data_IF_002823602727
#
_entry.id   IF_002823602727
#
_cell.length_a   1.000
_cell.length_b   1.000
_cell.length_c   1.000
_cell.angle_alpha   90.00
_cell.angle_beta   90.00
_cell.angle_gamma   90.00
#
_symmetry.space_group_name_H-M   'P 1'
#
loop_
_entity.id
_entity.type
_entity.pdbx_description
1 polymer ?
#
# COMPACT_ATOMS: atom_id res chain seq x y z
N UNK A 1 -11.04 7.30 -14.58
CA UNK A 1 -10.80 5.78 -14.28
C UNK A 1 -9.05 6.63 -13.66
N UNK A 2 -8.42 6.46 -12.60
CA UNK A 2 -7.17 6.89 -12.42
C UNK A 2 -6.19 5.91 -12.42
N UNK A 3 -5.44 5.60 -13.22
CA UNK A 3 -3.91 4.67 -13.11
C UNK A 3 -3.29 4.96 -11.33
N UNK A 4 -3.69 6.15 -10.87
CA UNK A 4 -2.88 6.20 -9.59
C UNK A 4 -3.37 5.51 -8.58
N UNK A 5 -4.64 5.56 -8.03
CA UNK A 5 -5.37 4.74 -6.86
C UNK A 5 -5.24 3.08 -7.34
N UNK A 6 -5.10 2.73 -8.24
CA UNK A 6 -5.09 0.91 -9.24
C UNK A 6 -3.63 0.96 -8.17
N UNK A 7 -2.60 1.33 -9.02
CA UNK A 7 -1.55 1.25 -8.65
C UNK A 7 -0.63 0.93 -6.96
N UNK A 8 -1.60 2.17 -6.41
CA UNK A 8 -1.20 2.09 -5.34
C UNK A 8 -2.08 0.82 -4.36
N UNK A 9 -3.07 0.63 -4.66
CA UNK A 9 -4.42 -0.48 -4.17
C UNK A 9 -3.62 -1.87 -4.62
N UNK A 10 -2.98 -1.86 -5.78
CA UNK A 10 -2.30 -3.42 -5.78
C UNK A 10 -1.05 -3.81 -5.12
N UNK A 11 -0.16 -2.36 -5.28
CA UNK A 11 1.27 -2.79 -4.52
C UNK A 11 0.50 -3.47 -2.75
N UNK A 12 -0.49 -2.62 -2.29
CA UNK A 12 -1.05 -2.64 -0.68
C UNK A 12 -1.81 -4.36 -0.60
N UNK A 13 -1.92 -4.79 -1.76
CA UNK A 13 -2.73 -5.84 -2.19
C UNK A 13 -1.53 -6.69 -1.95
N UNK A 14 -0.29 -6.42 -2.74
CA UNK A 14 0.80 -7.36 -2.98
C UNK A 14 1.63 -7.22 -1.47
N UNK A 15 1.50 -6.06 -0.26
CA UNK A 15 2.03 -6.17 0.95
C UNK A 15 1.40 -7.22 1.09
N UNK A 16 0.13 -6.87 1.30
CA UNK A 16 -0.38 -7.66 2.54
C UNK A 16 -0.45 -9.49 1.98
N UNK A 17 -0.69 -9.43 0.72
CA UNK A 17 -0.11 -11.32 0.33
C UNK A 17 1.12 -12.29 1.00
N UNK A 18 2.11 -10.96 0.93
CA UNK A 18 3.66 -11.08 1.07
C UNK A 18 3.72 -11.27 2.48
N UNK A 19 3.28 -10.62 3.45
CA UNK A 19 3.22 -10.51 4.88
C UNK A 19 2.55 -11.71 5.50
N UNK A 20 0.80 -11.87 4.99
CA UNK A 20 0.13 -13.13 5.13
C UNK A 20 1.20 -14.56 5.13
N UNK A 21 2.11 -14.34 4.18
CA UNK A 21 3.05 -15.69 3.75
C UNK A 21 4.31 -15.52 4.97
N UNK A 22 4.63 -14.22 4.76
CA UNK A 22 5.76 -14.29 5.82
C UNK A 22 5.43 -12.92 6.70
N UNK A 23 4.81 -13.18 8.14
CA UNK A 23 4.66 -12.07 9.20
C UNK A 23 5.62 -11.20 9.50
N UNK A 24 5.14 -9.83 9.48
CA UNK A 24 6.11 -8.64 9.77
C UNK A 24 5.72 -7.77 11.17
N UNK A 25 6.61 -7.71 11.71
CA UNK A 25 6.59 -7.29 12.78
C UNK A 25 7.00 -5.82 13.28
N UNK A 26 8.45 -5.19 12.03
CA UNK A 26 8.83 -4.63 12.20
C UNK A 26 9.10 -3.40 10.77
N UNK A 27 9.49 -2.41 10.77
CA UNK A 27 9.31 -1.46 9.77
C UNK A 27 10.69 -2.08 8.44
N UNK A 28 11.67 -2.30 8.96
CA UNK A 28 13.26 -3.26 8.36
C UNK A 28 12.50 -4.26 7.19
N UNK A 29 11.01 -4.84 8.52
CA UNK A 29 10.17 -6.24 7.43
C UNK A 29 9.79 -5.50 6.45
N UNK A 30 9.25 -4.29 6.58
CA UNK A 30 7.54 -4.09 5.66
C UNK A 30 9.10 -3.35 4.59
N UNK A 31 9.76 -2.76 4.51
CA UNK A 31 10.77 -2.26 3.56
C UNK A 31 11.05 -3.46 2.72
N UNK A 32 11.20 -4.66 2.93
CA UNK A 32 11.48 -5.62 2.22
C UNK A 32 10.47 -6.42 1.73
N UNK A 33 9.61 -6.62 2.18
CA UNK A 33 7.99 -7.15 1.80
C UNK A 33 7.88 -6.04 0.63
N UNK A 34 7.49 -4.58 0.89
CA UNK A 34 7.46 -3.63 -0.40
C UNK A 34 8.59 -3.83 -1.36
N UNK A 35 9.55 -3.96 -1.30
CA UNK A 35 10.39 -4.62 -2.46
C UNK A 35 9.89 -5.59 -2.97
N UNK A 36 9.61 -6.99 -2.49
CA UNK A 36 8.97 -7.86 -3.06
C UNK A 36 7.69 -7.79 -3.57
N UNK A 37 6.99 -6.93 -3.07
CA UNK A 37 5.26 -6.54 -3.78
C UNK A 37 5.75 -6.01 -4.97
N UNK A 38 6.78 -4.65 -5.05
CA UNK A 38 7.07 -4.17 -6.11
C UNK A 38 7.51 -5.23 -7.63
N UNK A 39 8.34 -6.07 -6.65
CA UNK A 39 8.33 -7.09 -8.11
C UNK A 39 7.39 -7.85 -8.60
N UNK A 40 6.74 -8.59 -7.87
CA UNK A 40 5.61 -9.59 -8.10
C UNK A 40 4.66 -8.71 -8.53
N UNK A 41 4.47 -7.55 -8.58
CA UNK A 41 3.70 -6.24 -8.92
C UNK A 41 3.99 -6.32 -10.37
N UNK A 42 5.24 -5.94 -10.96
CA UNK A 42 6.09 -6.05 -11.92
C UNK A 42 5.90 -6.97 -13.34
N UNK A 43 6.16 -7.72 -12.36
CA UNK A 43 5.69 -9.24 -13.36
C UNK A 43 4.60 -9.69 -13.70
N UNK A 44 3.19 -9.64 -12.80
CA UNK A 44 1.64 -9.46 -13.08
C UNK A 44 1.84 -8.81 -14.35
N UNK A 45 2.42 -7.67 -14.46
CA UNK A 45 1.90 -6.64 -15.46
C UNK A 45 3.16 -6.85 -16.53
N UNK A 46 4.01 -7.58 -16.72
CA UNK A 46 4.86 -7.14 -17.79
C UNK A 46 5.74 -6.32 -17.91
N UNK A 47 6.10 -5.62 -16.40
CA UNK A 47 6.72 -4.41 -16.85
C UNK A 47 7.99 -4.72 -15.89
N UNK A 48 8.92 -3.63 -15.94
CA UNK A 48 9.89 -3.36 -15.08
C UNK A 48 9.73 -3.21 -13.23
N UNK A 49 10.51 -3.96 -12.90
CA UNK A 49 10.25 -2.94 -11.49
C UNK A 49 10.73 -1.68 -10.75
N UNK A 50 11.18 -0.39 -11.77
CA UNK A 50 11.56 0.32 -11.87
C UNK A 50 10.48 0.65 -12.15
N UNK A 51 9.68 0.95 -13.10
CA UNK A 51 8.23 1.47 -14.28
C UNK A 51 7.37 1.03 -12.30
N UNK A 52 7.42 0.19 -11.68
CA UNK A 52 6.19 0.61 -10.52
C UNK A 52 7.37 1.60 -9.58
N UNK A 53 8.29 1.13 -8.60
CA UNK A 53 8.63 1.78 -8.16
C UNK A 53 9.10 2.82 -8.00
N UNK A 54 9.05 4.10 -9.63
CA UNK A 54 9.01 5.12 -9.40
C UNK A 54 7.63 5.74 -9.38
N UNK A 55 6.81 5.19 -9.81
CA UNK A 55 5.14 5.77 -10.53
C UNK A 55 4.57 5.60 -8.54
N UNK A 56 4.35 4.78 -7.93
CA UNK A 56 3.74 4.36 -6.97
C UNK A 56 3.71 5.83 -6.07
N UNK A 57 5.25 5.88 -5.52
CA UNK A 57 5.13 7.28 -5.05
C UNK A 57 4.56 8.34 -5.35
N UNK A 58 5.11 8.83 -6.60
CA UNK A 58 5.38 9.93 -7.22
C UNK A 58 3.65 10.06 -7.57
N UNK A 59 3.04 9.27 -7.80
CA UNK A 59 1.18 9.22 -7.78
C UNK A 59 0.65 9.41 -6.24
N UNK A 60 1.08 9.17 -5.19
CA UNK A 60 0.85 9.47 -3.85
C UNK A 60 1.67 11.05 -3.77
N UNK A 61 2.32 11.37 -4.21
CA UNK A 61 2.75 12.68 -3.66
C UNK A 61 1.54 14.26 -3.78
N UNK A 62 1.14 14.76 -3.34
CA UNK A 62 2.06 15.24 -1.63
C UNK A 62 1.38 14.36 -0.48
N UNK A 63 0.29 13.86 -0.42
CA UNK A 63 0.31 13.52 0.47
C UNK A 63 1.19 11.97 0.78
N UNK A 64 1.27 11.78 0.21
CA UNK A 64 2.85 10.38 0.92
C UNK A 64 4.16 10.99 0.08
N UNK A 65 4.61 11.53 0.79
CA UNK A 65 5.88 12.41 0.39
C UNK A 65 7.39 11.31 -0.15
N UNK A 66 7.55 10.40 0.01
CA UNK A 66 8.77 9.69 0.11
C UNK A 66 8.44 7.89 0.37
N UNK A 67 9.19 7.03 -0.20
CA UNK A 67 9.22 6.10 0.26
C UNK A 67 9.24 5.29 1.29
N UNK A 68 10.12 6.33 2.35
CA UNK A 68 10.15 5.77 3.62
C UNK A 68 8.76 6.65 4.89
N UNK A 69 7.75 7.46 3.79
CA UNK A 69 6.95 7.28 5.00
C UNK A 69 5.97 7.00 4.41
N UNK A 70 5.72 6.59 3.37
CA UNK A 70 5.15 5.33 2.66
C UNK A 70 5.06 4.08 3.64
N UNK A 71 6.15 2.99 3.69
CA UNK A 71 6.88 2.41 4.81
C UNK A 71 5.97 2.82 6.07
N UNK A 72 6.56 3.84 6.74
CA UNK A 72 6.20 3.74 7.76
C UNK A 72 4.65 3.70 8.29
N UNK A 73 3.58 4.34 7.06
CA UNK A 73 2.36 4.39 6.93
C UNK A 73 1.40 2.96 7.07
N UNK A 74 2.19 2.00 5.93
CA UNK A 74 2.14 0.44 5.82
C UNK A 74 2.63 -0.34 7.33
N UNK A 75 3.78 0.48 7.99
CA UNK A 75 3.92 -0.42 9.41
C UNK A 75 2.51 0.01 9.93
N UNK A 76 2.23 1.17 10.28
CA UNK A 76 0.84 1.02 10.81
C UNK A 76 0.03 0.51 10.65
N UNK A 77 -0.26 0.46 9.36
CA UNK A 77 -2.04 -0.54 8.79
C UNK A 77 -1.34 -1.89 9.39
N UNK A 78 -0.49 -2.37 8.70
CA UNK A 78 0.39 -3.77 9.52
C UNK A 78 -0.17 -4.01 10.99
N UNK A 79 0.05 -3.02 11.98
CA UNK A 79 -0.23 -3.26 13.15
C UNK A 79 -1.71 -3.04 13.36
N UNK A 80 -2.65 -2.38 12.26
CA UNK A 80 -3.90 -2.51 12.57
C UNK A 80 -4.39 -1.20 12.88
N UNK A 81 -3.54 -0.10 12.81
CA UNK A 81 -4.08 1.59 12.57
C UNK A 81 -3.96 1.57 11.10
N UNK A 82 -5.17 2.12 10.44
CA UNK A 82 -5.00 2.28 8.64
C UNK A 82 -5.51 3.64 9.05
N UNK A 83 -5.47 4.37 9.39
CA UNK A 83 -6.01 5.59 9.58
C UNK A 83 -5.46 6.57 8.58
N UNK A 84 -4.46 6.80 9.11
CA UNK A 84 -3.58 7.60 8.23
C UNK A 84 -3.12 7.35 6.41
N UNK A 85 -2.93 5.76 6.15
CA UNK A 85 -2.44 5.23 4.92
C UNK A 85 -3.90 5.70 4.49
N UNK A 86 -5.22 5.21 4.64
CA UNK A 86 -6.62 5.50 4.36
C UNK A 86 -6.61 6.84 4.02
N UNK A 87 -6.56 7.77 4.79
CA UNK A 87 -6.66 9.41 4.31
C UNK A 87 -5.76 9.87 3.37
N UNK A 88 -4.49 9.55 3.29
CA UNK A 88 -3.63 10.20 2.11
C UNK A 88 -3.90 9.33 0.95
N UNK A 89 -4.44 8.15 0.78
CA UNK A 89 -5.06 7.32 -0.15
C UNK A 89 -6.13 8.35 -0.76
N UNK A 90 -6.91 8.52 -0.17
CA UNK A 90 -8.27 9.53 -0.11
C UNK A 90 -8.06 10.54 -0.68
N UNK A 91 -7.23 11.23 -0.08
CA UNK A 91 -6.87 12.32 -0.75
C UNK A 91 -6.13 12.57 -1.99
N UNK A 92 -5.37 11.33 -2.59
CA UNK A 92 -5.06 11.11 -3.39
C UNK A 92 -5.90 10.71 -4.63
N UNK A 93 -7.61 10.28 -4.55
CA UNK A 93 -8.18 9.68 -5.40
C UNK A 93 -8.70 11.57 -6.21
N UNK A 94 -8.96 11.19 -7.50
CA UNK A 94 -9.51 12.09 -8.38
C UNK A 94 -10.81 12.16 -8.61
N UNK A 95 -11.58 11.60 -8.32
CA UNK A 95 -13.44 11.11 -8.75
C UNK A 95 -13.86 9.84 -7.29
N UNK A 96 -14.59 9.88 -7.54
CA UNK A 96 -15.89 9.14 -6.70
C UNK A 96 -15.28 7.90 -6.99
N UNK A 97 -14.98 7.15 -8.23
CA UNK A 97 -14.40 5.43 -8.42
C UNK A 97 -13.25 5.52 -7.48
N UNK A 98 -12.53 6.09 -7.61
CA UNK A 98 -11.17 6.27 -6.59
C UNK A 98 -11.48 6.11 -5.46
N UNK A 99 -12.07 6.80 -4.66
CA UNK A 99 -12.75 6.60 -3.37
C UNK A 99 -13.29 5.68 -3.13
N UNK A 100 -14.49 5.13 -3.70
CA UNK A 100 -14.97 3.93 -3.38
C UNK A 100 -14.10 2.78 -3.72
N UNK A 101 -13.23 2.60 -4.46
CA UNK A 101 -12.15 1.31 -4.68
C UNK A 101 -11.34 1.57 -3.41
N UNK A 102 -10.61 2.32 -3.07
CA UNK A 102 -9.86 3.00 -1.28
C UNK A 102 -10.62 2.22 -0.48
N UNK A 103 -12.24 2.96 -0.35
CA UNK A 103 -12.78 2.02 0.75
C UNK A 103 -13.03 0.95 0.50
N UNK A 104 -13.44 -0.03 -0.35
CA UNK A 104 -13.63 -0.97 -0.62
C UNK A 104 -12.22 -2.26 -0.33
N UNK A 105 -10.98 -1.89 -0.52
CA UNK A 105 -9.91 -2.08 -0.31
C UNK A 105 -9.79 -2.80 1.32
N UNK A 106 -10.05 -0.99 2.07
CA UNK A 106 -9.95 -1.19 3.68
C UNK A 106 -11.41 -1.80 4.11
N UNK A 107 -12.15 -1.85 3.62
CA UNK A 107 -13.34 -2.87 4.40
C UNK A 107 -12.77 -4.48 4.20
N UNK A 108 -12.58 -4.66 2.86
CA UNK A 108 -12.37 -6.22 2.97
C UNK A 108 -10.74 -6.88 3.51
N UNK A 109 -9.94 -5.52 4.11
CA UNK A 109 -8.13 -5.99 4.51
C UNK A 109 -8.17 -4.96 5.96
N UNK A 110 -8.90 -5.11 6.45
CA UNK A 110 -8.59 -4.87 8.14
C UNK A 110 -8.14 -5.87 8.60
N UNK A 111 -6.99 -5.25 9.38
CA UNK A 111 -6.01 -6.69 10.36
C UNK A 111 -6.34 -5.94 11.56
N UNK A 112 -6.66 -7.23 12.41
CA UNK A 112 -6.94 -6.99 13.68
C UNK A 112 -5.97 -6.07 14.37
N UNK A 113 -6.82 -4.97 15.06
CA UNK A 113 -6.09 -3.93 16.25
C UNK A 113 -5.50 -5.32 16.70
N UNK A 114 -4.26 -6.05 16.99
CA UNK A 114 -3.65 -6.29 17.89
C UNK A 114 -3.98 -6.19 19.12
N UNK A 115 -5.01 -7.26 19.64
CA UNK A 115 -5.20 -8.01 21.18
C UNK A 115 -4.43 -7.82 21.67
N UNK A 116 -4.04 -6.75 22.59
CA UNK A 116 -2.78 -7.02 23.83
C UNK A 116 -3.03 -8.17 24.66
N UNK A 117 -1.65 -8.39 24.33
CA UNK A 117 -1.30 -9.84 25.15
C UNK A 117 -0.17 -9.69 26.23
#
# INVERSE_FOLDING_TARGET
>A
MSQRIDDAVDLLHAILLAHKAAPCNSSGDVRRIRIRAVKDVAEARGVTHQDIADVYIRRLIPYVKQTRHFDALVSKWIQGDSIELKAALEKSCLDCGDSRRVEAFFAVNHLPLGDEA
#
